data_IF_222473126064
#
_entry.id   IF_222473126064
#
_cell.length_a   1.000
_cell.length_b   1.000
_cell.length_c   1.000
_cell.angle_alpha   90.00
_cell.angle_beta   90.00
_cell.angle_gamma   90.00
#
_symmetry.space_group_name_H-M   'P 1'
#
loop_
_entity.id
_entity.type
_entity.pdbx_description
1 polymer ?
#
# COMPACT_ATOMS: atom_id res chain seq x y z
N UNK A 1 9.84 -11.34 -19.29
CA UNK A 1 9.36 -10.43 -20.64
C UNK A 1 9.25 -8.94 -19.78
N UNK A 2 9.98 -8.02 -20.34
CA UNK A 2 10.11 -6.35 -19.85
C UNK A 2 9.05 -5.65 -19.72
N UNK A 3 8.99 -5.07 -18.12
CA UNK A 3 7.17 -4.84 -18.20
C UNK A 3 7.98 -3.45 -16.90
N UNK A 4 6.97 -2.84 -16.62
CA UNK A 4 7.15 -1.94 -15.21
C UNK A 4 7.62 -3.13 -13.74
N UNK A 5 8.86 -2.51 -13.52
CA UNK A 5 9.60 -2.81 -12.06
C UNK A 5 8.62 -2.94 -11.12
N UNK A 6 8.31 -4.23 -10.29
CA UNK A 6 7.83 -4.10 -9.31
C UNK A 6 7.81 -3.40 -7.95
N UNK A 7 8.76 -2.30 -8.14
CA UNK A 7 9.34 -1.27 -7.37
C UNK A 7 8.45 0.26 -7.52
N UNK A 8 7.85 -0.07 -8.85
CA UNK A 8 7.00 0.80 -8.93
C UNK A 8 5.70 0.48 -9.14
N UNK A 9 4.70 1.88 -8.52
CA UNK A 9 3.35 1.70 -9.12
C UNK A 9 2.50 2.72 -9.98
N UNK A 10 2.45 2.14 -10.91
CA UNK A 10 1.97 2.53 -12.06
C UNK A 10 0.15 2.50 -12.43
N UNK A 11 -0.44 3.60 -12.33
CA UNK A 11 -1.54 3.67 -12.18
C UNK A 11 -2.23 4.83 -13.63
N UNK A 12 -3.50 4.29 -14.13
CA UNK A 12 -4.10 5.07 -15.00
C UNK A 12 -5.47 6.29 -14.42
N UNK A 13 -4.92 7.67 -14.59
CA UNK A 13 -6.09 8.35 -13.92
C UNK A 13 -6.65 8.84 -14.24
N UNK A 14 -7.28 10.18 -14.59
CA UNK A 14 -8.12 10.81 -15.11
C UNK A 14 -7.52 12.01 -16.48
N UNK A 15 -6.66 12.34 -15.57
CA UNK A 15 -5.29 13.02 -16.49
C UNK A 15 -4.76 12.52 -17.20
N UNK A 16 -4.31 11.29 -17.78
CA UNK A 16 -3.61 10.18 -18.22
C UNK A 16 -2.88 9.15 -16.99
N UNK A 17 -1.74 9.47 -16.29
CA UNK A 17 -1.43 8.17 -15.18
C UNK A 17 -0.40 8.78 -14.42
N UNK A 18 -0.21 8.15 -13.59
CA UNK A 18 0.96 8.55 -12.20
C UNK A 18 1.97 7.37 -12.46
N UNK A 19 3.20 7.72 -12.03
CA UNK A 19 3.88 6.62 -11.89
C UNK A 19 4.52 6.95 -9.73
N UNK A 20 4.56 6.33 -9.29
CA UNK A 20 4.96 6.64 -7.75
C UNK A 20 6.52 5.15 -7.45
N UNK A 21 7.42 5.68 -7.60
CA UNK A 21 8.62 4.72 -6.52
C UNK A 21 8.08 4.28 -5.46
N UNK A 22 7.94 3.09 -5.11
CA UNK A 22 7.41 2.03 -3.67
C UNK A 22 8.34 2.52 -2.63
N UNK A 23 9.56 3.11 -2.61
CA UNK A 23 10.83 2.71 -1.90
C UNK A 23 10.96 4.24 -1.46
N UNK A 24 11.13 5.43 -2.29
CA UNK A 24 11.67 7.07 -2.29
C UNK A 24 10.04 8.07 -2.44
N UNK A 25 8.63 7.16 -2.47
CA UNK A 25 7.71 8.33 -2.69
C UNK A 25 7.61 9.01 -4.20
N UNK A 26 8.71 9.06 -4.59
CA UNK A 26 9.02 10.13 -5.70
C UNK A 26 8.08 9.77 -6.89
N UNK A 27 7.18 10.68 -7.69
CA UNK A 27 5.99 10.91 -8.33
C UNK A 27 6.44 11.45 -9.41
N UNK A 28 5.59 10.79 -10.64
CA UNK A 28 5.83 11.45 -12.10
C UNK A 28 4.44 11.30 -12.55
N UNK A 29 3.86 12.34 -12.79
CA UNK A 29 2.62 12.68 -13.45
C UNK A 29 2.77 12.28 -15.08
N UNK A 30 1.88 11.65 -15.47
CA UNK A 30 2.21 11.27 -16.99
C UNK A 30 0.69 11.64 -17.73
N UNK A 31 1.22 12.01 -19.24
CA UNK A 31 -0.23 12.61 -20.11
C UNK A 31 -0.23 11.03 -20.79
N UNK A 32 -2.00 11.77 -20.93
CA UNK A 32 -2.69 10.33 -21.99
C UNK A 32 -1.22 9.09 -22.58
N UNK A 33 -0.58 9.88 -23.35
CA UNK A 33 -0.09 9.34 -24.32
C UNK A 33 1.10 8.37 -23.62
N UNK A 34 1.49 9.10 -22.91
CA UNK A 34 2.55 8.31 -21.67
C UNK A 34 1.77 7.24 -20.97
N UNK A 35 0.92 7.67 -20.46
CA UNK A 35 0.48 6.91 -19.66
C UNK A 35 -0.42 5.40 -20.74
N UNK A 36 -0.98 5.46 -21.45
CA UNK A 36 -1.71 4.41 -22.54
C UNK A 36 -0.04 3.71 -22.83
N UNK A 37 0.84 4.11 -23.39
CA UNK A 37 1.93 3.23 -23.58
C UNK A 37 2.68 2.64 -22.50
N UNK A 38 2.82 2.64 -21.61
CA UNK A 38 2.93 2.19 -19.94
C UNK A 38 1.95 1.54 -19.81
N UNK A 39 0.62 1.36 -19.55
CA UNK A 39 -0.20 0.66 -19.87
C UNK A 39 -0.75 -0.97 -20.45
N UNK A 40 0.25 -0.67 -22.41
CA UNK A 40 0.87 -1.74 -22.38
C UNK A 40 1.38 -2.44 -22.42
N UNK A 41 2.80 -1.70 -21.77
CA UNK A 41 3.91 -2.71 -21.22
C UNK A 41 3.47 -3.30 -20.47
N UNK A 42 2.98 -2.90 -19.54
CA UNK A 42 2.41 -3.83 -17.84
C UNK A 42 1.14 -4.80 -18.22
N UNK A 43 0.97 -4.62 -19.47
CA UNK A 43 0.18 -5.80 -19.85
C UNK A 43 0.45 -6.45 -21.20
N UNK A 44 1.42 -6.45 -21.94
CA UNK A 44 1.72 -7.39 -23.26
C UNK A 44 3.35 -6.83 -23.56
N UNK A 45 3.90 -6.14 -22.14
CA UNK A 45 5.24 -5.94 -22.86
C UNK A 45 5.99 -4.93 -23.59
N UNK A 46 7.00 -4.83 -23.07
CA UNK A 46 7.77 -3.38 -23.64
C UNK A 46 8.04 -3.53 -25.37
N UNK A 47 8.40 -4.60 -25.78
CA UNK A 47 8.45 -4.34 -27.41
C UNK A 47 7.24 -4.66 -28.40
N UNK A 48 5.87 -5.25 -27.82
CA UNK A 48 4.75 -5.18 -27.99
C UNK A 48 4.21 -3.87 -28.02
N UNK A 49 4.10 -2.92 -27.16
CA UNK A 49 4.16 -1.43 -26.78
C UNK A 49 4.84 -0.64 -27.74
N UNK A 50 5.98 -0.67 -27.69
CA UNK A 50 7.07 -0.02 -28.52
C UNK A 50 6.47 -0.54 -30.46
N UNK A 51 6.07 -1.10 -30.47
CA UNK A 51 5.55 -1.71 -31.86
C UNK A 51 4.68 -1.08 -31.90
N UNK A 52 3.46 -1.12 -31.15
CA UNK A 52 2.07 -0.29 -30.92
C UNK A 52 2.04 1.33 -31.92
N UNK A 53 3.26 1.67 -30.67
CA UNK A 53 2.81 3.26 -30.31
C UNK A 53 4.45 3.78 -31.18
N UNK A 54 4.58 3.17 -32.44
CA UNK A 54 5.67 3.38 -33.26
C UNK A 54 5.73 4.71 -34.20
N UNK A 55 4.52 5.63 -34.48
CA UNK A 55 4.27 6.70 -34.63
C UNK A 55 4.33 7.84 -33.78
N UNK A 56 4.25 7.32 -32.31
CA UNK A 56 4.14 8.37 -31.38
C UNK A 56 5.50 8.70 -31.11
N UNK A 57 6.45 7.46 -30.87
CA UNK A 57 7.92 7.57 -30.51
C UNK A 57 8.60 8.07 -31.56
N UNK A 58 8.58 8.44 -33.08
CA UNK A 58 9.07 8.33 -33.75
C UNK A 58 8.59 10.06 -33.98
N UNK A 59 7.66 10.34 -33.33
CA UNK A 59 6.97 12.06 -32.89
C UNK A 59 7.42 12.64 -31.77
N UNK A 60 8.52 11.79 -31.33
CA UNK A 60 9.07 12.19 -29.86
C UNK A 60 8.45 12.32 -28.79
N UNK A 61 7.05 11.83 -28.82
CA UNK A 61 6.53 11.99 -27.60
C UNK A 61 6.01 11.34 -26.56
N UNK A 62 7.04 10.11 -26.52
CA UNK A 62 7.39 8.97 -25.68
C UNK A 62 8.73 8.89 -25.02
N UNK A 63 9.57 9.50 -25.86
CA UNK A 63 11.40 10.11 -25.31
C UNK A 63 11.43 10.34 -23.68
N UNK A 64 10.45 10.49 -23.09
CA UNK A 64 10.46 10.83 -21.34
C UNK A 64 10.24 9.30 -20.84
N UNK A 65 9.41 8.86 -21.11
CA UNK A 65 8.69 7.11 -20.39
C UNK A 65 10.17 6.12 -20.93
N UNK A 66 10.71 6.44 -22.04
CA UNK A 66 11.52 5.22 -23.11
C UNK A 66 13.07 5.29 -22.27
N UNK A 67 13.07 6.67 -21.65
CA UNK A 67 14.36 6.41 -20.72
C UNK A 67 14.46 6.69 -19.02
N UNK A 68 13.15 6.02 -19.18
CA UNK A 68 12.77 6.24 -17.55
C UNK A 68 13.63 4.57 -17.06
N UNK A 69 14.39 4.42 -16.04
CA UNK A 69 14.87 3.51 -15.57
C UNK A 69 13.78 2.66 -14.38
N UNK A 70 12.70 2.14 -15.44
CA UNK A 70 11.29 1.52 -14.24
C UNK A 70 10.96 0.33 -14.94
N UNK A 71 11.75 -0.23 -15.74
CA UNK A 71 11.34 -1.81 -16.92
C UNK A 71 12.47 -2.71 -15.81
N UNK A 72 11.99 -3.83 -15.95
CA UNK A 72 12.72 -4.88 -14.92
C UNK A 72 12.32 -6.16 -15.75
N UNK A 73 12.99 -7.25 -16.11
CA UNK A 73 12.56 -8.24 -16.63
C UNK A 73 11.40 -9.59 -15.79
N UNK A 74 10.13 -9.77 -15.79
CA UNK A 74 9.13 -9.97 -14.61
C UNK A 74 8.90 -11.26 -15.50
N UNK A 75 8.49 -12.36 -14.47
CA UNK A 75 7.66 -13.95 -14.80
C UNK A 75 6.13 -13.93 -15.00
N UNK A 76 5.60 -12.26 -15.40
CA UNK A 76 4.48 -12.71 -15.72
C UNK A 76 3.68 -13.23 -17.01
N UNK A 77 2.97 -13.74 -17.28
CA UNK A 77 2.54 -14.11 -18.30
C UNK A 77 2.03 -13.26 -19.10
N UNK A 78 2.08 -12.42 -20.03
CA UNK A 78 0.92 -11.75 -20.84
C UNK A 78 -0.26 -11.86 -20.86
N UNK A 79 -1.10 -10.76 -20.90
CA UNK A 79 -2.13 -10.75 -21.41
C UNK A 79 -2.40 -11.26 -22.41
N UNK A 80 -3.33 -12.29 -22.50
CA UNK A 80 -4.10 -13.19 -23.82
C UNK A 80 -4.97 -12.03 -24.34
N UNK A 81 -5.57 -11.19 -24.34
CA UNK A 81 -6.56 -10.13 -24.68
C UNK A 81 -5.29 -9.40 -25.88
N UNK A 82 -6.25 -9.04 -27.16
CA UNK A 82 -5.58 -7.85 -27.61
C UNK A 82 -5.17 -6.85 -27.18
N UNK A 83 -3.82 -5.94 -28.04
CA UNK A 83 -2.96 -4.80 -27.52
C UNK A 83 -4.61 -3.44 -27.75
N UNK A 84 -5.29 -3.62 -29.39
CA UNK A 84 -6.34 -2.72 -29.52
C UNK A 84 -7.45 -3.02 -28.57
N UNK A 85 -7.81 -4.05 -27.63
CA UNK A 85 -8.73 -4.17 -26.81
C UNK A 85 -8.25 -3.53 -25.53
N UNK A 86 -7.43 -3.77 -25.23
CA UNK A 86 -6.36 -3.50 -23.94
C UNK A 86 -6.39 -2.08 -23.87
N UNK A 87 -6.02 -1.57 -25.19
CA UNK A 87 -6.35 0.21 -25.07
C UNK A 87 -7.91 0.79 -24.96
N UNK A 88 -8.68 0.31 -25.61
CA UNK A 88 -9.91 0.42 -25.57
C UNK A 88 -10.63 0.49 -24.29
N UNK A 89 -9.96 -0.65 -23.21
CA UNK A 89 -10.07 -0.14 -22.00
C UNK A 89 -9.29 0.59 -21.36
N UNK A 90 -8.39 0.95 -21.30
CA UNK A 90 -7.75 2.11 -20.98
C UNK A 90 -8.67 3.52 -20.77
N UNK A 91 -9.25 3.43 -22.12
CA UNK A 91 -9.74 4.77 -22.60
C UNK A 91 -10.90 4.67 -22.11
N UNK A 92 -11.92 3.64 -21.84
CA UNK A 92 -13.00 3.43 -20.99
C UNK A 92 -13.15 3.55 -19.52
N UNK A 93 -11.65 3.58 -18.78
CA UNK A 93 -11.41 3.70 -17.67
C UNK A 93 -11.41 4.81 -17.24
N UNK A 94 -10.29 5.76 -17.81
CA UNK A 94 -9.92 7.07 -17.90
C UNK A 94 -11.12 7.87 -18.07
N UNK A 95 -12.03 7.96 -19.13
CA UNK A 95 -13.07 8.36 -19.01
C UNK A 95 -14.02 8.60 -18.20
N UNK A 96 -14.39 7.18 -17.45
CA UNK A 96 -15.46 7.30 -16.48
C UNK A 96 -14.73 7.86 -14.81
N UNK A 97 -13.05 7.63 -14.66
CA UNK A 97 -12.41 8.72 -13.72
C UNK A 97 -12.63 10.21 -14.03
N UNK A 98 -12.81 10.86 -15.31
CA UNK A 98 -12.85 12.03 -15.72
C UNK A 98 -14.66 12.43 -14.94
N UNK A 99 -15.26 11.32 -15.66
CA UNK A 99 -17.06 11.84 -15.28
C UNK A 99 -17.18 11.79 -13.72
N UNK A 100 -16.74 10.94 -13.19
CA UNK A 100 -16.67 10.94 -11.77
C UNK A 100 -15.69 12.47 -11.16
N UNK A 101 -14.93 12.13 -11.79
CA UNK A 101 -13.53 13.13 -11.20
C UNK A 101 -12.87 13.51 -9.61
N UNK A 102 -12.64 12.01 -9.92
CA UNK A 102 -11.87 10.94 -9.23
C UNK A 102 -10.47 10.54 -9.10
N UNK A 103 -9.66 10.24 -8.30
CA UNK A 103 -8.53 9.20 -8.47
C UNK A 103 -9.35 7.76 -8.41
N UNK A 104 -8.27 6.78 -9.31
CA UNK A 104 -8.93 5.51 -9.73
C UNK A 104 -9.01 4.78 -8.19
N UNK A 105 -8.31 4.74 -7.09
CA UNK A 105 -7.85 4.21 -5.82
C UNK A 105 -7.52 5.54 -4.59
N UNK A 106 -7.73 4.80 -3.38
CA UNK A 106 -6.80 5.48 -2.73
C UNK A 106 -5.36 5.00 -2.52
N UNK A 107 -4.10 5.90 -2.43
CA UNK A 107 -3.05 5.57 -1.91
C UNK A 107 -2.37 4.61 -0.43
N UNK A 108 -3.26 5.12 0.00
CA UNK A 108 -3.23 4.53 1.49
C UNK A 108 -4.61 3.86 1.28
N UNK A 109 -4.42 2.84 2.21
CA UNK A 109 -5.31 1.96 2.74
C UNK A 109 -5.08 1.82 4.45
N UNK A 110 -5.95 2.61 5.32
CA UNK A 110 -5.77 2.02 7.08
C UNK A 110 -6.46 1.10 7.30
N UNK A 111 -6.22 0.47 7.69
CA UNK A 111 -6.83 -0.64 8.64
C UNK A 111 -6.48 -1.22 10.01
N UNK A 112 -8.09 -1.49 10.50
CA UNK A 112 -8.10 -1.23 11.80
C UNK A 112 -8.72 -2.89 12.59
N UNK A 113 -7.77 -4.01 12.02
CA UNK A 113 -8.35 -5.44 12.42
C UNK A 113 -8.85 -5.57 13.78
N UNK A 114 -8.56 -5.21 15.19
CA UNK A 114 -9.06 -5.34 15.76
C UNK A 114 -8.96 -3.66 16.91
N UNK A 115 -10.03 -2.98 17.61
CA UNK A 115 -10.54 -1.97 18.36
C UNK A 115 -9.81 -1.89 19.27
N UNK A 116 -9.31 -3.02 19.86
CA UNK A 116 -8.65 -3.17 21.33
C UNK A 116 -7.58 -3.04 21.50
N UNK A 117 -7.02 -2.39 22.38
CA UNK A 117 -5.94 -2.05 23.02
C UNK A 117 -5.68 -2.31 24.70
N UNK A 118 -4.53 -3.01 24.64
CA UNK A 118 -3.80 -3.43 25.98
C UNK A 118 -3.63 -2.03 27.09
N UNK A 119 -3.71 -0.80 26.06
CA UNK A 119 -3.51 0.65 27.03
C UNK A 119 -4.25 1.36 26.64
N UNK A 120 -4.70 2.81 27.83
CA UNK A 120 -5.52 3.87 28.26
C UNK A 120 -4.56 4.81 27.96
N UNK A 121 -4.04 5.56 26.76
CA UNK A 121 -3.54 6.60 26.47
C UNK A 121 -4.41 7.66 26.24
N UNK A 122 -3.78 9.14 27.32
CA UNK A 122 -5.09 9.82 27.47
C UNK A 122 -5.29 11.10 26.26
N UNK A 123 -4.13 10.85 25.46
CA UNK A 123 -3.94 11.60 23.76
C UNK A 123 -4.69 10.60 22.78
N UNK A 124 -5.62 9.65 23.09
CA UNK A 124 -5.61 8.86 22.09
C UNK A 124 -7.50 9.21 21.44
N UNK A 125 -7.69 9.02 20.53
CA UNK A 125 -8.42 9.66 19.60
C UNK A 125 -9.35 8.34 19.51
N UNK A 126 -9.20 7.18 19.81
CA UNK A 126 -9.92 5.97 20.12
C UNK A 126 -10.95 5.99 21.06
N UNK A 127 -12.52 6.22 20.91
CA UNK A 127 -13.12 6.29 22.18
C UNK A 127 -13.72 5.30 23.13
N UNK A 128 -13.49 3.94 22.32
CA UNK A 128 -13.88 2.86 23.12
C UNK A 128 -13.05 2.01 22.34
N UNK A 129 -12.25 0.83 23.73
CA UNK A 129 -11.32 -0.08 23.15
C UNK A 129 -11.43 -1.47 23.74
N UNK A 130 -12.86 -1.62 23.19
CA UNK A 130 -13.20 -3.18 23.80
C UNK A 130 -13.55 -3.78 22.25
N UNK A 131 -13.03 -4.67 22.03
CA UNK A 131 -13.34 -5.44 20.46
C UNK A 131 -13.69 -6.94 21.05
N UNK A 132 -14.39 -7.72 20.62
CA UNK A 132 -15.11 -8.83 20.73
C UNK A 132 -15.69 -9.54 19.44
N UNK A 133 -15.68 -8.76 18.08
CA UNK A 133 -16.18 -8.86 16.68
C UNK A 133 -15.01 -9.00 16.23
N UNK A 134 -14.03 -8.95 16.17
CA UNK A 134 -13.18 -8.95 15.44
C UNK A 134 -12.77 -10.09 14.47
N UNK A 135 -12.15 -10.11 12.83
CA UNK A 135 -12.69 -10.84 12.19
C UNK A 135 -11.16 -11.57 12.07
N UNK A 136 -11.07 -12.91 11.86
CA UNK A 136 -10.17 -13.87 11.34
C UNK A 136 -9.34 -12.79 9.93
N UNK A 137 -8.00 -13.19 9.97
CA UNK A 137 -7.29 -12.70 8.59
C UNK A 137 -6.92 -12.75 7.33
N UNK A 138 -8.07 -14.04 7.14
CA UNK A 138 -8.67 -14.33 5.87
C UNK A 138 -9.69 -13.50 5.45
N UNK A 139 -9.94 -12.47 6.36
CA UNK A 139 -11.16 -11.92 5.68
C UNK A 139 -10.63 -10.73 5.22
N UNK A 140 -9.78 -9.98 6.10
CA UNK A 140 -8.79 -8.91 5.63
C UNK A 140 -7.88 -9.63 3.98
N UNK A 141 -7.52 -10.62 4.43
CA UNK A 141 -6.79 -10.95 2.67
C UNK A 141 -7.54 -11.03 1.57
N UNK A 142 -8.66 -10.98 2.02
CA UNK A 142 -9.65 -10.57 0.50
C UNK A 142 -10.12 -8.86 0.53
N UNK A 143 -9.84 -7.90 1.60
CA UNK A 143 -9.53 -6.65 1.04
C UNK A 143 -8.15 -6.19 0.91
N UNK A 144 -6.75 -6.97 1.22
CA UNK A 144 -5.69 -6.92 0.74
C UNK A 144 -5.93 -7.34 -0.82
N UNK A 145 -6.53 -8.38 -1.35
CA UNK A 145 -5.97 -8.17 -2.68
C UNK A 145 -6.86 -7.41 -3.02
N UNK A 146 -8.12 -7.05 -2.98
CA UNK A 146 -8.81 -6.06 -3.90
C UNK A 146 -8.03 -4.59 -4.00
N UNK A 147 -7.52 -4.26 -2.55
CA UNK A 147 -6.56 -2.93 -2.50
C UNK A 147 -5.31 -3.72 -3.36
N UNK A 148 -4.34 -4.24 -3.29
CA UNK A 148 -3.42 -4.36 -4.49
C UNK A 148 -3.60 -4.52 -6.21
N UNK A 149 -4.84 -5.12 -6.09
CA UNK A 149 -5.92 -5.36 -7.32
C UNK A 149 -6.02 -3.98 -8.17
N UNK A 150 -6.55 -3.01 -7.54
CA UNK A 150 -7.00 -1.54 -7.48
C UNK A 150 -5.61 -0.32 -7.95
N UNK A 151 -4.43 -1.40 -7.38
CA UNK A 151 -3.07 -0.13 -6.91
C UNK A 151 -3.02 0.77 -6.08
N UNK A 152 -3.30 -0.09 -4.69
CA UNK A 152 -2.92 0.81 -3.73
C UNK A 152 -1.15 0.66 -3.46
N UNK A 153 -0.83 1.61 -3.09
CA UNK A 153 0.65 2.26 -2.75
C UNK A 153 1.13 1.70 -1.56
N UNK A 154 0.30 1.85 -0.15
CA UNK A 154 0.53 1.56 0.94
C UNK A 154 -0.42 0.67 1.96
N UNK A 155 -0.39 -0.01 2.85
CA UNK A 155 -1.04 -0.71 3.98
C UNK A 155 -0.77 -0.02 5.09
N UNK A 156 -1.48 0.23 6.14
CA UNK A 156 -1.43 1.17 7.55
C UNK A 156 -2.32 -0.32 8.23
N UNK A 157 -1.59 -0.70 9.15
CA UNK A 157 -1.81 -1.33 10.05
C UNK A 157 -1.99 -0.85 11.40
N UNK A 158 -3.21 -0.05 11.53
CA UNK A 158 -3.42 0.38 13.16
C UNK A 158 -4.40 -0.47 13.96
N UNK A 159 -4.98 0.40 14.80
CA UNK A 159 -6.37 0.50 15.76
C UNK A 159 -5.75 0.08 17.12
N UNK A 160 -6.51 -0.08 17.77
CA UNK A 160 -6.23 -0.72 19.74
C UNK A 160 -4.60 -0.67 19.73
N UNK A 161 -4.04 -1.80 19.81
CA UNK A 161 -3.16 -2.34 19.82
C UNK A 161 -2.62 -3.76 18.79
N UNK A 162 -2.49 -2.96 17.46
CA UNK A 162 -2.44 -4.29 16.21
C UNK A 162 -1.59 -5.58 16.37
N UNK A 163 -0.31 -5.43 17.53
CA UNK A 163 -0.05 -6.78 18.30
C UNK A 163 -1.02 -7.98 19.48
N UNK A 164 -1.86 -7.24 19.52
CA UNK A 164 -2.74 -7.56 20.19
C UNK A 164 -3.97 -8.80 19.73
N UNK A 165 -4.24 -8.21 18.40
CA UNK A 165 -5.20 -8.82 17.21
C UNK A 165 -4.75 -10.56 17.12
N UNK A 166 -5.68 -11.31 17.86
CA UNK A 166 -5.46 -12.42 17.84
C UNK A 166 -4.57 -13.28 16.51
N UNK A 167 -4.96 -12.68 15.54
CA UNK A 167 -4.46 -12.97 14.11
C UNK A 167 -3.41 -12.20 13.33
N UNK A 168 -2.79 -11.54 13.88
CA UNK A 168 -1.65 -10.68 13.60
C UNK A 168 -0.81 -11.41 12.78
N UNK A 169 0.05 -12.41 13.09
CA UNK A 169 1.30 -13.24 12.25
C UNK A 169 0.26 -13.58 10.90
N UNK A 170 -0.83 -14.13 10.72
CA UNK A 170 -1.69 -14.67 9.61
C UNK A 170 -1.62 -13.37 8.52
N UNK A 171 -2.10 -12.07 9.23
CA UNK A 171 -2.26 -10.94 8.65
C UNK A 171 -0.87 -10.36 7.68
N UNK A 172 0.00 -10.41 8.70
CA UNK A 172 1.73 -9.90 8.46
C UNK A 172 1.85 -10.64 7.30
N UNK A 173 1.93 -11.97 7.51
CA UNK A 173 2.49 -12.92 6.40
C UNK A 173 1.50 -12.59 4.64
N UNK A 174 -0.28 -12.81 4.88
CA UNK A 174 -0.50 -11.92 3.88
C UNK A 174 -0.09 -10.89 3.42
N UNK A 175 0.07 -9.69 4.13
CA UNK A 175 0.85 -8.55 3.45
C UNK A 175 1.94 -8.91 2.40
N UNK A 176 2.94 -9.65 3.30
CA UNK A 176 4.28 -9.94 2.77
C UNK A 176 4.23 -10.55 1.24
N UNK A 177 2.78 -11.75 1.52
CA UNK A 177 3.14 -12.83 0.26
C UNK A 177 2.42 -11.74 -0.93
N UNK A 178 1.55 -10.88 -0.40
CA UNK A 178 1.21 -9.90 -1.33
C UNK A 178 1.60 -8.99 -1.79
N UNK A 179 3.40 -9.12 -1.57
CA UNK A 179 4.37 -7.81 -1.59
C UNK A 179 3.91 -6.14 -1.56
N UNK A 180 2.76 -6.17 -0.90
CA UNK A 180 2.07 -4.76 -0.24
C UNK A 180 3.33 -4.22 0.06
N UNK A 181 3.68 -2.88 0.34
CA UNK A 181 4.20 -2.21 1.52
C UNK A 181 3.49 -1.51 2.49
N UNK A 182 3.73 -2.08 3.65
CA UNK A 182 2.92 -2.11 5.14
C UNK A 182 3.96 -1.77 5.82
N UNK A 183 2.85 -0.72 6.68
CA UNK A 183 3.17 -0.21 7.89
C UNK A 183 2.69 -0.66 8.98
N UNK A 184 3.02 -1.05 10.31
CA UNK A 184 2.26 -1.68 11.39
C UNK A 184 2.75 -0.49 12.56
N UNK A 185 1.78 -0.15 13.17
CA UNK A 185 2.14 0.85 14.29
C UNK A 185 1.66 0.52 15.96
N UNK A 186 2.96 -0.38 16.60
CA UNK A 186 2.76 -0.63 18.00
C UNK A 186 3.59 0.27 19.23
N UNK A 187 2.68 -0.23 20.57
CA UNK A 187 3.56 0.35 21.78
C UNK A 187 4.20 -0.81 21.89
N UNK A 188 4.55 -1.72 21.29
CA UNK A 188 5.42 -2.63 21.71
C UNK A 188 5.75 -3.44 23.11
N UNK A 189 4.31 -3.68 24.00
CA UNK A 189 4.45 -3.99 25.26
C UNK A 189 4.43 -5.62 25.09
N UNK A 190 3.28 -6.18 24.68
CA UNK A 190 2.69 -7.70 24.80
C UNK A 190 3.40 -7.75 23.48
N UNK A 191 3.99 -7.74 22.64
CA UNK A 191 4.69 -8.17 20.89
C UNK A 191 4.71 -9.56 21.12
N UNK A 192 4.41 -10.32 20.89
CA UNK A 192 4.63 -11.76 20.32
C UNK A 192 6.21 -11.81 19.94
N UNK A 193 7.07 -12.87 20.38
CA UNK A 193 8.15 -13.79 20.05
C UNK A 193 8.06 -13.43 18.34
N UNK A 194 7.00 -14.29 18.03
CA UNK A 194 6.69 -15.28 16.61
C UNK A 194 6.60 -13.32 15.96
N UNK A 195 5.64 -12.75 16.15
CA UNK A 195 5.57 -11.18 15.29
C UNK A 195 6.45 -10.89 14.94
N UNK A 196 7.68 -10.60 16.36
CA UNK A 196 8.68 -10.07 15.82
C UNK A 196 9.74 -10.69 14.75
N UNK A 197 9.83 -11.97 15.13
CA UNK A 197 10.43 -12.53 14.13
C UNK A 197 9.97 -12.50 12.14
N UNK A 198 8.86 -12.41 12.67
CA UNK A 198 8.20 -12.28 11.13
C UNK A 198 8.58 -10.65 10.50
N UNK A 199 8.54 -9.69 11.37
CA UNK A 199 9.18 -8.27 10.70
C UNK A 199 10.27 -8.05 10.82
N UNK A 200 11.70 -8.68 11.62
CA UNK A 200 12.77 -8.82 11.42
C UNK A 200 12.91 -9.32 10.43
N UNK A 201 12.34 -10.56 9.57
CA UNK A 201 12.46 -11.26 8.08
C UNK A 201 11.89 -10.49 6.87
N UNK A 202 11.10 -9.76 6.95
CA UNK A 202 9.87 -8.87 6.12
C UNK A 202 10.60 -8.11 5.23
N UNK A 203 10.72 -8.04 3.91
CA UNK A 203 11.06 -6.86 2.62
C UNK A 203 9.72 -6.13 2.84
N UNK A 204 8.83 -6.10 3.48
CA UNK A 204 7.74 -5.16 2.60
C UNK A 204 6.85 -4.60 3.73
N UNK A 205 7.21 -5.08 5.03
CA UNK A 205 6.81 -4.52 6.18
C UNK A 205 7.40 -3.84 7.20
N UNK A 206 7.36 -2.28 7.55
CA UNK A 206 8.25 -1.68 8.66
C UNK A 206 7.25 -1.47 9.73
N UNK A 207 8.10 -2.02 10.82
CA UNK A 207 7.29 -1.85 12.11
C UNK A 207 7.68 -0.01 12.39
N UNK A 208 6.23 0.37 13.06
CA UNK A 208 6.62 1.86 13.39
C UNK A 208 6.49 1.74 15.24
N UNK A 209 7.33 2.76 15.72
CA UNK A 209 7.10 2.14 17.35
C UNK A 209 6.33 3.40 17.99
N UNK A 210 5.54 3.49 18.38
CA UNK A 210 4.49 4.06 19.42
C UNK A 210 5.50 4.86 20.65
N UNK A 211 6.67 5.71 20.63
CA UNK A 211 7.54 6.28 21.81
C UNK A 211 7.28 7.78 21.75
N UNK A 212 6.48 8.44 23.18
CA UNK A 212 6.31 9.52 23.22
C UNK A 212 7.78 10.02 23.99
N UNK A 213 8.00 10.00 24.92
CA UNK A 213 9.71 10.52 25.37
C UNK A 213 10.83 9.09 25.68
N UNK A 214 11.74 9.81 26.01
CA UNK A 214 12.77 9.03 26.64
C UNK A 214 12.80 9.10 28.69
N UNK A 215 12.65 10.00 28.83
CA UNK A 215 12.01 10.62 30.25
C UNK A 215 10.96 9.75 31.15
N UNK A 216 11.46 9.11 31.69
CA UNK A 216 10.50 8.25 32.93
C UNK A 216 9.33 8.67 33.16
N UNK A 217 9.73 10.31 33.80
CA UNK A 217 9.01 11.13 34.61
C UNK A 217 7.38 11.65 34.50
N UNK A 218 7.69 11.75 32.77
CA UNK A 218 7.05 12.51 32.36
C UNK A 218 5.11 11.49 32.61
N UNK A 219 4.55 11.80 33.59
CA UNK A 219 3.56 11.05 33.33
C UNK A 219 2.32 11.81 32.13
N UNK A 220 1.65 13.03 32.18
CA UNK A 220 0.79 13.15 31.67
C UNK A 220 0.40 12.86 30.10
N UNK A 221 -1.18 12.48 30.25
CA UNK A 221 -1.65 11.98 29.17
C UNK A 221 -0.77 10.19 28.41
N UNK A 222 0.59 10.02 29.03
CA UNK A 222 0.99 9.10 28.66
C UNK A 222 0.55 7.18 28.73
N UNK A 223 0.94 6.59 27.86
CA UNK A 223 0.10 5.25 28.18
C UNK A 223 0.91 4.79 29.62
N UNK A 224 -0.62 4.47 30.95
CA UNK A 224 -0.34 3.84 32.11
C UNK A 224 0.09 2.49 31.68
N UNK A 225 1.28 2.01 32.17
CA UNK A 225 1.61 0.34 31.83
C UNK A 225 0.22 -0.34 32.83
N UNK A 226 0.16 -1.64 31.94
CA UNK A 226 -0.53 -2.81 33.54
C UNK A 226 0.18 -2.60 34.90
N UNK A 227 -0.30 -1.83 35.73
CA UNK A 227 0.32 -2.35 37.29
C UNK A 227 0.82 -1.09 37.86
N UNK A 228 1.12 0.13 36.66
CA UNK A 228 1.59 1.44 37.30
C UNK A 228 0.29 1.90 38.36
N UNK A 229 0.58 2.65 39.14
CA UNK A 229 -0.50 3.14 39.60
C UNK A 229 -0.28 4.58 39.21
N UNK A 230 -1.53 5.15 38.80
CA UNK A 230 -1.91 6.44 38.47
C UNK A 230 -1.42 7.02 39.95
N UNK A 231 -0.58 8.10 40.04
CA UNK A 231 -0.51 8.85 40.87
C UNK A 231 -1.74 10.17 40.80
N UNK A 232 -3.03 10.01 40.84
CA UNK A 232 -3.98 11.00 41.25
C UNK A 232 -3.17 12.44 41.16
N UNK A 233 -2.81 13.02 41.13
CA UNK A 233 -2.61 14.72 41.99
C UNK A 233 -3.71 14.88 42.78
N UNK A 234 -3.67 15.20 43.85
CA UNK A 234 -4.84 16.10 44.66
C UNK A 234 -5.76 17.11 43.67
#
# INVERSE_FOLDING_TARGET
MMTISEDFLFRLEKFGGILINKVTFDRIELDESEAYFLYLVQNHGFEIATSFFKKEIKAGKLERVLLLNIYSDNNIEGSSKNPDETLQNARKHVAKLKKHNILSFPLELVIYPSMYCDLKCGFCFLANREDRNAKPAKDWERILRQAKDNGVLSVSILGGEPTRYFDIDNLLIACEELKIKTTITTNAQLIKKSTVEILAKSKYITPVLSLQTLDRCVKIGLPARPGELRQENP
#
